data_IF_692098289631
#
_entry.id   IF_692098289631
#
_cell.length_a   1.000
_cell.length_b   1.000
_cell.length_c   1.000
_cell.angle_alpha   90.00
_cell.angle_beta   90.00
_cell.angle_gamma   90.00
#
_symmetry.space_group_name_H-M   'P 1'
#
loop_
_entity.id
_entity.type
_entity.pdbx_description
1 polymer ?
#
# COMPACT_ATOMS: atom_id res chain seq x y z
N UNK A 1 10.07 8.59 17.02
CA UNK A 1 9.29 8.93 15.70
C UNK A 1 8.92 7.28 15.06
N UNK A 2 7.88 6.50 14.98
CA UNK A 2 7.55 5.54 15.36
C UNK A 2 7.90 5.62 13.40
N UNK A 3 9.11 4.50 12.54
CA UNK A 3 9.27 4.39 11.02
C UNK A 3 8.15 3.44 10.85
N UNK A 4 6.95 3.58 10.00
CA UNK A 4 5.79 2.51 9.57
C UNK A 4 5.96 2.16 8.15
N UNK A 5 6.47 0.63 7.63
CA UNK A 5 6.24 0.41 6.25
C UNK A 5 5.20 0.24 5.76
N UNK A 6 4.50 1.20 5.11
CA UNK A 6 2.91 1.19 4.13
C UNK A 6 2.98 -0.39 3.66
N UNK A 7 4.33 -1.19 3.19
CA UNK A 7 3.45 -1.97 2.11
C UNK A 7 4.71 -2.71 2.21
N UNK A 8 4.68 -4.29 2.90
CA UNK A 8 5.31 -5.65 2.85
C UNK A 8 4.25 -7.11 2.63
N UNK A 9 4.91 -7.52 1.98
CA UNK A 9 4.73 -9.16 1.74
C UNK A 9 5.29 -9.82 2.43
N UNK A 10 4.59 -11.29 2.72
CA UNK A 10 5.26 -12.32 3.58
C UNK A 10 4.09 -13.24 3.12
N UNK A 11 4.95 -14.00 2.65
CA UNK A 11 4.48 -15.78 2.41
C UNK A 11 5.69 -16.77 2.11
N UNK A 12 4.93 -17.96 2.31
CA UNK A 12 5.49 -19.21 2.13
C UNK A 12 5.42 -20.23 1.31
N UNK A 13 4.13 -20.05 0.57
CA UNK A 13 4.60 -20.63 -0.79
C UNK A 13 4.46 -20.05 -1.92
N UNK A 14 4.02 -21.08 -3.14
CA UNK A 14 3.55 -19.91 -4.56
C UNK A 14 5.02 -19.72 -4.69
N UNK A 15 4.97 -19.26 -6.25
CA UNK A 15 5.90 -18.71 -7.00
C UNK A 15 5.41 -17.22 -7.09
N UNK A 16 6.54 -16.18 -6.60
CA UNK A 16 5.68 -14.71 -6.63
C UNK A 16 5.98 -14.29 -7.86
N UNK A 17 5.65 -13.12 -8.43
CA UNK A 17 5.78 -12.54 -9.76
C UNK A 17 7.23 -11.74 -9.63
N UNK A 18 8.12 -11.80 -10.88
CA UNK A 18 9.19 -11.39 -11.23
C UNK A 18 8.87 -10.07 -10.31
N UNK A 19 9.36 -8.76 -9.77
CA UNK A 19 10.65 -8.76 -9.72
C UNK A 19 10.93 -9.50 -8.09
N UNK A 20 9.77 -10.40 -7.04
CA UNK A 20 9.87 -10.32 -5.77
C UNK A 20 10.78 -11.49 -5.35
N UNK A 21 11.45 -11.33 -4.54
CA UNK A 21 12.14 -12.78 -4.04
C UNK A 21 11.56 -14.17 -4.37
N UNK A 22 12.80 -15.02 -5.64
CA UNK A 22 12.01 -16.07 -5.60
C UNK A 22 11.64 -16.66 -4.45
N UNK A 23 11.98 -17.02 -3.26
CA UNK A 23 12.28 -17.86 -2.23
C UNK A 23 11.00 -17.14 -1.08
N UNK A 24 10.72 -17.96 -0.35
CA UNK A 24 9.36 -17.41 1.35
C UNK A 24 10.09 -16.24 1.54
N UNK A 25 9.69 -15.46 2.11
CA UNK A 25 9.88 -14.31 2.67
C UNK A 25 8.94 -14.07 4.04
N UNK A 26 9.38 -14.69 5.29
CA UNK A 26 8.57 -15.29 6.21
C UNK A 26 8.25 -13.76 7.25
N UNK A 27 7.35 -13.72 8.44
CA UNK A 27 7.53 -12.55 9.38
C UNK A 27 8.80 -12.46 10.27
N UNK A 28 9.62 -13.50 10.53
CA UNK A 28 10.78 -13.41 10.99
C UNK A 28 11.93 -12.51 10.17
N UNK A 29 12.14 -12.98 9.20
CA UNK A 29 12.69 -12.46 8.14
C UNK A 29 12.46 -10.88 8.25
N UNK A 30 10.96 -10.36 7.74
CA UNK A 30 10.58 -9.06 8.16
C UNK A 30 10.95 -8.70 9.30
N UNK A 31 10.97 -8.65 10.24
CA UNK A 31 11.03 -7.88 11.52
C UNK A 31 12.46 -8.08 11.59
N UNK A 32 13.53 -9.36 11.19
CA UNK A 32 15.08 -8.48 11.63
C UNK A 32 15.51 -7.42 10.63
N UNK A 33 14.76 -7.70 8.88
CA UNK A 33 15.37 -6.70 8.10
C UNK A 33 14.55 -5.25 8.53
N UNK A 34 13.56 -5.48 9.47
CA UNK A 34 12.99 -3.96 10.03
C UNK A 34 14.11 -3.63 11.24
N UNK A 35 14.36 -4.66 11.88
CA UNK A 35 15.32 -4.16 13.12
C UNK A 35 16.28 -3.28 12.93
N UNK A 36 17.18 -3.90 11.65
CA UNK A 36 18.40 -3.62 11.08
C UNK A 36 18.57 -2.21 10.43
N UNK A 37 16.96 -1.83 10.32
CA UNK A 37 16.50 -0.78 9.48
C UNK A 37 16.34 0.34 10.30
N UNK A 38 15.64 0.16 11.54
CA UNK A 38 14.93 0.95 12.40
C UNK A 38 13.77 0.87 12.20
N UNK A 39 13.13 0.54 11.81
CA UNK A 39 11.76 0.10 10.76
C UNK A 39 10.55 -0.47 12.28
N UNK A 40 9.99 -0.11 13.09
CA UNK A 40 9.12 -0.02 14.41
C UNK A 40 7.98 -0.94 14.05
N UNK A 41 7.52 -1.04 12.77
CA UNK A 41 6.03 -1.37 11.87
C UNK A 41 5.78 -1.97 10.77
N UNK A 42 5.17 -2.59 9.94
CA UNK A 42 5.09 -2.56 8.45
C UNK A 42 3.19 -3.17 8.43
N UNK A 43 3.07 -2.61 7.54
CA UNK A 43 1.17 -3.22 6.82
C UNK A 43 1.75 -3.91 6.36
N UNK A 44 0.85 -5.47 6.44
CA UNK A 44 1.23 -6.55 5.60
C UNK A 44 0.13 -6.39 4.36
N UNK A 45 0.60 -6.86 3.06
CA UNK A 45 -0.68 -7.35 2.28
C UNK A 45 -0.59 -8.27 1.55
N UNK A 46 -1.27 -9.16 2.05
CA UNK A 46 -0.77 -10.68 1.66
C UNK A 46 -1.02 -10.80 0.18
N UNK A 47 0.30 -11.64 -0.10
CA UNK A 47 -0.23 -11.83 -1.50
C UNK A 47 -0.97 -13.19 -2.08
N UNK A 48 -2.29 -13.11 -1.71
CA UNK A 48 -3.52 -14.20 -2.03
C UNK A 48 -3.03 -14.68 -3.94
N UNK A 49 -2.80 -13.81 -4.70
CA UNK A 49 -2.60 -14.39 -6.40
C UNK A 49 -1.30 -15.75 -6.23
N UNK A 50 -0.20 -15.66 -5.31
CA UNK A 50 0.56 -16.75 -5.70
C UNK A 50 0.76 -17.39 -4.51
N UNK A 51 0.21 -17.27 -3.27
CA UNK A 51 0.08 -17.59 -1.87
C UNK A 51 -1.26 -17.80 -1.51
N UNK A 52 -2.63 -18.74 -1.85
CA UNK A 52 -3.82 -18.10 -1.30
C UNK A 52 -4.07 -18.21 0.15
N UNK A 53 -3.10 -18.76 0.86
CA UNK A 53 -3.11 -18.45 2.21
C UNK A 53 -2.91 -17.76 3.27
N UNK A 54 -1.86 -16.75 2.25
CA UNK A 54 -1.31 -15.32 2.60
C UNK A 54 -2.29 -14.63 3.94
N UNK A 55 -3.82 -14.44 4.01
CA UNK A 55 -4.26 -13.79 4.44
C UNK A 55 -4.36 -14.35 6.29
N UNK A 56 -4.34 -16.31 6.30
CA UNK A 56 -3.69 -16.54 7.05
C UNK A 56 -2.62 -16.46 8.46
N UNK A 57 -1.91 -16.48 7.14
CA UNK A 57 -0.26 -16.09 7.76
C UNK A 57 0.15 -14.90 8.10
N UNK A 58 -0.43 -13.98 7.47
CA UNK A 58 -0.63 -12.30 8.17
C UNK A 58 -1.37 -12.34 9.79
N UNK A 59 -2.55 -12.88 10.09
CA UNK A 59 -2.94 -13.01 10.95
C UNK A 59 -1.94 -13.93 12.24
N UNK A 60 -1.07 -14.98 11.86
CA UNK A 60 -0.32 -15.46 12.81
C UNK A 60 0.88 -14.53 12.90
N UNK A 61 1.33 -14.05 11.81
CA UNK A 61 2.43 -12.87 12.19
C UNK A 61 1.79 -11.60 13.09
N UNK A 62 0.73 -11.07 12.89
CA UNK A 62 0.08 -9.97 14.35
C UNK A 62 -0.16 -10.52 15.24
N UNK A 63 -0.16 -12.08 15.74
CA UNK A 63 -0.18 -12.93 16.97
C UNK A 63 0.99 -13.07 17.50
N UNK A 64 1.72 -13.48 16.90
CA UNK A 64 3.18 -13.52 16.99
C UNK A 64 4.18 -12.38 17.88
N UNK A 65 3.34 -11.27 16.65
CA UNK A 65 4.29 -9.65 17.06
C UNK A 65 3.34 -8.39 16.61
N UNK A 66 2.12 -8.66 17.40
CA UNK A 66 0.79 -7.82 17.95
C UNK A 66 0.98 -6.22 17.43
N UNK A 67 2.09 -5.79 17.94
CA UNK A 67 2.78 -4.39 17.77
C UNK A 67 3.67 -3.95 16.52
N UNK A 68 4.16 -5.09 15.90
CA UNK A 68 4.81 -4.60 14.66
C UNK A 68 4.03 -4.79 13.44
N UNK A 69 3.00 -5.37 13.34
CA UNK A 69 1.99 -5.80 12.25
C UNK A 69 0.73 -5.16 12.33
N UNK A 70 -0.03 -4.55 11.11
CA UNK A 70 -0.94 -4.57 10.58
C UNK A 70 -1.33 -5.12 9.16
N UNK A 71 -2.83 -5.87 8.82
CA UNK A 71 -3.03 -5.81 7.88
C UNK A 71 -3.71 -5.26 6.82
N UNK A 72 -4.03 -5.16 5.44
CA UNK A 72 -4.45 -4.89 4.41
C UNK A 72 -4.80 -5.98 3.98
N UNK A 73 -5.73 -6.89 4.06
CA UNK A 73 -6.01 -8.03 3.80
C UNK A 73 -6.84 -8.27 2.16
N UNK A 74 -6.56 -9.43 1.40
CA UNK A 74 -7.24 -9.42 0.15
C UNK A 74 -8.28 -10.15 0.19
N UNK A 75 -9.86 -9.91 0.54
CA UNK A 75 -10.78 -10.87 0.23
C UNK A 75 -11.38 -11.67 -1.06
N UNK A 76 -11.84 -12.70 -1.13
CA UNK A 76 -11.85 -13.33 -2.57
C UNK A 76 -12.86 -13.12 -3.00
N UNK A 77 -12.94 -12.08 -4.23
CA UNK A 77 -14.38 -10.75 -4.31
C UNK A 77 -15.10 -11.68 -5.38
N UNK A 78 -15.03 -13.58 -5.99
CA UNK A 78 -15.96 -14.01 -6.47
C UNK A 78 -16.53 -15.19 -5.77
N UNK A 79 -16.28 -14.98 -4.21
CA UNK A 79 -16.85 -16.18 -3.76
C UNK A 79 -18.50 -14.79 -2.54
N UNK A 80 -19.48 -15.53 -2.79
CA UNK A 80 -20.66 -15.47 -2.56
C UNK A 80 -20.51 -14.64 -0.94
N UNK A 81 -19.92 -15.82 -0.02
CA UNK A 81 -19.60 -15.28 1.09
C UNK A 81 -19.04 -14.23 1.32
N UNK A 82 -18.25 -13.23 0.87
CA UNK A 82 -17.50 -12.39 1.19
C UNK A 82 -18.22 -11.39 1.16
N UNK A 83 -19.47 -10.97 0.92
CA UNK A 83 -20.41 -10.06 1.44
C UNK A 83 -20.42 -10.02 2.76
N UNK A 84 -20.30 -11.17 3.50
CA UNK A 84 -20.56 -11.12 4.80
C UNK A 84 -19.24 -10.48 5.78
N UNK A 85 -18.33 -11.35 5.14
CA UNK A 85 -16.97 -11.40 5.77
C UNK A 85 -16.62 -9.97 5.71
N UNK A 86 -16.53 -9.16 4.83
CA UNK A 86 -16.70 -7.77 4.80
C UNK A 86 -17.11 -6.75 6.00
N UNK A 87 -18.45 -7.43 6.46
CA UNK A 87 -19.29 -6.96 7.47
C UNK A 87 -18.16 -7.29 8.92
N UNK A 88 -17.93 -8.01 9.02
CA UNK A 88 -16.69 -8.82 10.05
C UNK A 88 -15.65 -8.73 9.90
N UNK A 89 -14.95 -8.16 9.39
CA UNK A 89 -13.30 -8.19 8.85
C UNK A 89 -12.60 -7.65 9.94
N UNK A 90 -12.79 -7.26 10.61
CA UNK A 90 -12.40 -6.30 11.17
C UNK A 90 -11.92 -7.16 12.82
N UNK A 91 -12.67 -8.46 12.78
CA UNK A 91 -13.04 -9.67 14.03
C UNK A 91 -11.67 -9.93 14.11
N UNK A 92 -11.30 -9.98 12.55
CA UNK A 92 -10.37 -11.37 12.45
C UNK A 92 -9.01 -9.98 13.10
N UNK A 93 -7.47 -10.91 13.83
CA UNK A 93 -6.81 -10.35 13.97
C UNK A 93 -6.15 -9.51 13.33
N UNK A 94 -5.77 -7.88 13.66
CA UNK A 94 -4.61 -6.88 12.67
C UNK A 94 -5.22 -6.94 11.62
N UNK A 95 -6.69 -7.39 10.72
CA UNK A 95 -7.25 -7.06 9.79
C UNK A 95 -8.15 -5.84 9.82
N UNK A 96 -7.29 -4.10 9.47
CA UNK A 96 -7.67 -3.58 9.83
C UNK A 96 -8.18 -2.78 8.17
N UNK A 97 -8.02 -2.96 7.02
CA UNK A 97 -8.55 -2.78 5.81
C UNK A 97 -8.17 -3.86 4.49
N UNK A 98 -8.38 -3.61 3.34
CA UNK A 98 -8.74 -4.08 2.03
C UNK A 98 -7.57 -3.85 1.18
N UNK A 99 -6.57 -4.73 0.75
CA UNK A 99 -5.66 -4.22 -0.46
C UNK A 99 -6.40 -5.31 -1.69
N UNK A 100 -6.54 -4.32 -2.76
CA UNK A 100 -7.25 -4.61 -4.29
C UNK A 100 -6.58 -4.55 -5.42
N UNK A 101 -6.73 -5.49 -6.18
CA UNK A 101 -5.45 -5.44 -7.38
C UNK A 101 -6.42 -6.30 -8.45
N UNK A 102 -6.41 -5.59 -9.18
CA UNK A 102 -6.99 -6.13 -10.82
C UNK A 102 -6.15 -6.22 -11.97
N UNK A 103 -5.43 -7.34 -11.77
CA UNK A 103 -4.33 -7.40 -12.75
C UNK A 103 -4.01 -8.22 -13.89
N UNK A 104 -4.93 -9.38 -13.21
CA UNK A 104 -5.33 -10.75 -14.03
C UNK A 104 -6.38 -10.67 -14.83
N UNK A 105 -6.27 -11.15 -15.77
CA UNK A 105 -7.04 -11.39 -17.01
C UNK A 105 -8.68 -11.73 -16.63
N UNK A 106 -8.89 -12.41 -15.82
CA UNK A 106 -10.28 -12.83 -15.54
C UNK A 106 -10.41 -11.46 -14.39
N UNK A 107 -10.06 -10.61 -13.23
CA UNK A 107 -10.48 -9.82 -12.93
C UNK A 107 -10.33 -8.11 -12.92
N UNK A 108 -9.55 -7.99 -14.62
CA UNK A 108 -9.48 -6.74 -15.10
C UNK A 108 -10.71 -5.74 -15.38
N UNK A 109 -11.32 -6.86 -15.69
CA UNK A 109 -12.98 -5.83 -15.58
C UNK A 109 -13.69 -5.39 -14.71
N UNK A 110 -13.42 -6.04 -13.49
CA UNK A 110 -14.40 -6.01 -12.34
C UNK A 110 -14.65 -4.61 -11.66
N UNK A 111 -13.29 -3.75 -11.68
CA UNK A 111 -13.56 -2.35 -11.17
C UNK A 111 -14.87 -1.33 -12.16
N UNK A 112 -15.01 -2.34 -13.16
CA UNK A 112 -15.49 -1.06 -14.27
C UNK A 112 -16.75 -1.77 -15.08
N UNK A 113 -17.10 -2.85 -14.96
CA UNK A 113 -17.95 -3.41 -15.25
C UNK A 113 -19.46 -3.79 -13.89
N UNK A 114 -19.32 -3.14 -12.78
CA UNK A 114 -20.77 -2.84 -11.76
C UNK A 114 -20.48 -4.19 -11.05
N UNK A 115 -19.79 -5.33 -11.12
CA UNK A 115 -19.52 -6.48 -10.48
C UNK A 115 -18.97 -6.14 -9.01
N UNK A 116 -18.43 -4.99 -9.20
CA UNK A 116 -17.75 -4.07 -7.12
C UNK A 116 -18.61 -3.48 -6.55
N UNK A 117 -19.65 -2.90 -7.44
CA UNK A 117 -20.37 -2.22 -6.91
C UNK A 117 -21.11 -2.14 -5.35
N UNK A 118 -21.19 -3.27 -5.09
CA UNK A 118 -21.66 -3.71 -3.65
C UNK A 118 -20.27 -3.34 -2.26
N UNK A 119 -19.23 -3.92 -3.08
CA UNK A 119 -18.08 -3.88 -2.35
C UNK A 119 -17.74 -2.13 -1.80
N UNK A 120 -17.97 -1.35 -2.29
CA UNK A 120 -17.68 0.06 -1.80
C UNK A 120 -18.70 0.38 -0.75
N UNK A 121 -19.64 0.08 -0.90
CA UNK A 121 -21.15 0.64 -0.13
C UNK A 121 -20.60 -0.53 1.47
N UNK A 122 -20.32 -1.25 1.36
CA UNK A 122 -20.01 -2.73 2.13
C UNK A 122 -18.32 -1.98 2.86
N UNK A 123 -17.95 -1.76 2.27
CA UNK A 123 -16.40 -0.93 2.86
C UNK A 123 -16.39 0.20 3.67
N UNK A 124 -17.35 0.79 3.20
CA UNK A 124 -17.16 2.13 3.98
C UNK A 124 -18.60 1.91 5.30
N UNK A 125 -19.68 0.99 5.17
CA UNK A 125 -20.02 0.99 6.33
C UNK A 125 -19.38 0.30 7.51
N UNK A 126 -18.24 -0.75 7.04
CA UNK A 126 -17.87 -1.44 7.91
C UNK A 126 -16.28 -0.56 8.38
N UNK A 127 -16.54 0.69 7.75
CA UNK A 127 -15.40 1.28 8.12
C UNK A 127 -13.74 1.01 7.44
N UNK A 128 -13.44 0.30 6.49
CA UNK A 128 -12.10 -0.54 5.46
C UNK A 128 -11.33 0.51 5.01
N UNK A 129 -10.61 0.89 5.40
CA UNK A 129 -9.52 1.80 4.47
C UNK A 129 -9.15 0.55 3.37
N UNK A 130 -9.45 1.23 2.04
CA UNK A 130 -9.39 0.12 0.56
C UNK A 130 -7.97 0.75 -0.02
N UNK A 131 -6.82 0.02 -0.07
CA UNK A 131 -5.63 -0.12 -1.11
C UNK A 131 -5.83 -0.14 -2.46
N UNK A 132 -5.36 0.46 -3.35
CA UNK A 132 -6.07 0.05 -4.28
C UNK A 132 -4.58 -0.07 -5.24
N UNK A 133 -4.16 -1.15 -6.44
CA UNK A 133 -3.30 -1.01 -7.37
C UNK A 133 -4.24 -0.46 -8.54
N UNK A 134 -3.58 0.76 -9.21
CA UNK A 134 -4.90 1.55 -9.61
C UNK A 134 -4.38 2.43 -10.36
N UNK A 135 -3.16 2.15 -11.34
CA UNK A 135 -2.07 3.00 -11.93
C UNK A 135 -3.06 3.06 -13.24
N UNK A 136 -3.71 2.55 -13.60
CA UNK A 136 -4.51 2.46 -15.27
C UNK A 136 -5.98 3.04 -15.21
N UNK A 137 -6.52 2.88 -14.15
CA UNK A 137 -7.81 3.21 -13.74
C UNK A 137 -7.98 4.59 -12.49
N UNK A 138 -7.06 5.46 -12.91
CA UNK A 138 -7.14 6.51 -11.52
C UNK A 138 -8.37 7.46 -11.43
N UNK A 139 -8.94 7.45 -12.74
CA UNK A 139 -10.43 8.45 -12.87
C UNK A 139 -11.48 7.39 -12.03
N UNK A 140 -11.21 6.08 -12.06
CA UNK A 140 -12.53 5.54 -11.36
C UNK A 140 -12.45 5.52 -10.18
N UNK A 141 -11.11 5.49 -9.51
CA UNK A 141 -11.11 6.41 -7.99
C UNK A 141 -11.39 6.91 -7.41
N UNK A 142 -11.71 8.20 -8.37
CA UNK A 142 -12.20 9.57 -8.25
C UNK A 142 -13.82 9.44 -8.23
N UNK A 143 -14.52 8.46 -9.28
CA UNK A 143 -15.48 7.68 -9.22
C UNK A 143 -16.09 7.61 -7.96
N UNK A 144 -15.25 6.53 -7.43
CA UNK A 144 -15.83 5.72 -5.87
C UNK A 144 -15.60 6.57 -4.95
N UNK A 145 -14.44 8.02 -5.13
CA UNK A 145 -13.97 8.92 -3.70
C UNK A 145 -15.42 9.49 -3.57
N UNK A 146 -16.04 10.15 -4.54
CA UNK A 146 -17.21 10.86 -4.91
C UNK A 146 -18.23 10.25 -4.34
N UNK A 147 -19.05 8.96 -4.96
CA UNK A 147 -19.99 8.22 -4.31
C UNK A 147 -20.16 7.81 -2.78
N UNK A 148 -19.03 7.35 -2.47
CA UNK A 148 -18.81 7.32 -1.07
C UNK A 148 -17.57 7.83 -0.53
N UNK A 149 -17.88 9.16 0.43
CA UNK A 149 -17.17 10.11 1.00
C UNK A 149 -16.18 10.11 2.38
N UNK A 150 -17.08 8.72 2.54
CA UNK A 150 -17.12 8.06 4.21
C UNK A 150 -15.99 6.72 4.17
N UNK A 151 -15.38 6.57 2.61
CA UNK A 151 -14.39 5.23 2.28
C UNK A 151 -13.43 5.68 2.38
N UNK A 152 -12.12 5.56 2.92
CA UNK A 152 -10.79 6.02 2.98
C UNK A 152 -10.08 5.01 1.92
N UNK A 153 -9.18 5.60 0.77
CA UNK A 153 -8.76 5.42 -0.18
C UNK A 153 -7.66 5.69 -0.42
N UNK A 154 -6.58 4.58 -0.81
CA UNK A 154 -5.26 4.94 -0.68
C UNK A 154 -4.63 4.00 -2.38
N UNK A 155 -4.31 4.86 -3.00
CA UNK A 155 -3.50 4.24 -4.30
C UNK A 155 -1.96 4.57 -4.29
N UNK A 156 -2.06 2.78 -4.22
CA UNK A 156 -0.55 1.91 -4.21
C UNK A 156 0.27 2.56 -5.27
N UNK A 157 1.74 2.97 -4.77
CA UNK A 157 2.57 2.79 -5.30
C UNK A 157 2.77 3.82 -6.39
N UNK A 158 1.77 5.24 -5.88
CA UNK A 158 1.96 6.73 -6.50
C UNK A 158 1.53 6.42 -8.02
N UNK A 159 0.28 5.24 -7.64
CA UNK A 159 0.32 5.28 -9.23
C UNK A 159 0.83 4.50 -10.51
N UNK A 160 2.07 4.30 -10.40
CA UNK A 160 2.96 3.75 -11.30
C UNK A 160 2.67 3.06 -11.89
N UNK A 161 3.16 3.05 -13.43
CA UNK A 161 3.03 2.03 -14.58
C UNK A 161 3.85 0.44 -13.74
N UNK A 162 3.66 -0.12 -14.27
CA UNK A 162 4.52 -1.64 -13.72
C UNK A 162 5.34 -1.93 -14.95
N UNK A 163 6.99 -1.86 -14.59
CA UNK A 163 7.64 -2.37 -15.59
C UNK A 163 8.44 -1.15 -16.65
N UNK A 164 7.55 0.52 -15.89
CA UNK A 164 8.42 1.23 -16.39
C UNK A 164 9.34 2.33 -15.01
N UNK A 165 10.56 2.91 -15.66
CA UNK A 165 11.69 3.77 -14.56
C UNK A 165 11.60 5.13 -14.81
N UNK A 166 11.58 5.96 -14.08
CA UNK A 166 11.73 7.01 -14.20
C UNK A 166 10.36 8.22 -14.63
N UNK A 167 10.55 8.86 -15.24
CA UNK A 167 9.43 9.77 -15.97
C UNK A 167 8.29 8.88 -16.41
N UNK A 168 8.50 7.39 -17.45
CA UNK A 168 7.78 6.96 -17.92
C UNK A 168 6.97 5.97 -16.65
N UNK A 169 7.25 5.91 -15.86
CA UNK A 169 6.91 5.21 -14.85
C UNK A 169 5.66 6.25 -14.05
N UNK A 170 5.66 7.53 -14.13
CA UNK A 170 4.44 8.39 -13.65
C UNK A 170 3.63 9.26 -14.40
N UNK A 171 3.45 8.50 -16.42
CA UNK A 171 2.35 9.31 -16.95
C UNK A 171 1.34 9.65 -16.94
N UNK A 172 0.68 9.47 -15.86
CA UNK A 172 -0.72 9.43 -15.15
C UNK A 172 -0.42 10.08 -13.86
N UNK A 173 0.59 11.16 -13.82
CA UNK A 173 0.63 12.50 -12.43
C UNK A 173 -0.50 13.48 -12.35
N UNK A 174 -0.80 13.98 -13.49
CA UNK A 174 -1.91 14.75 -13.28
C UNK A 174 -3.53 14.44 -13.21
N UNK A 175 -3.00 13.12 -13.40
CA UNK A 175 -4.90 12.29 -13.16
C UNK A 175 -4.49 11.83 -11.73
N UNK A 176 -3.03 11.61 -11.22
CA UNK A 176 -3.35 10.89 -9.21
C UNK A 176 -3.48 12.14 -9.11
N UNK A 177 -2.99 13.60 -8.98
CA UNK A 177 -2.75 14.98 -8.09
C UNK A 177 -4.10 15.56 -8.71
N UNK A 178 -5.23 15.41 -9.73
CA UNK A 178 -6.62 15.51 -9.28
C UNK A 178 -7.60 14.61 -8.57
N UNK A 179 -6.88 13.92 -7.89
CA UNK A 179 -8.07 12.81 -7.08
C UNK A 179 -7.51 13.49 -5.46
N UNK A 180 -6.58 14.58 -5.45
CA UNK A 180 -6.32 15.54 -4.36
C UNK A 180 -7.07 16.23 -3.55
N UNK A 181 -8.10 16.25 -4.36
CA UNK A 181 -9.13 17.45 -4.24
C UNK A 181 -10.48 16.36 -3.41
N UNK A 182 -10.22 14.79 -3.50
CA UNK A 182 -11.10 14.23 -2.40
C UNK A 182 -10.54 14.23 -1.38
N UNK A 183 -10.89 14.22 0.06
CA UNK A 183 -10.36 14.11 1.30
C UNK A 183 -10.08 12.83 1.69
N UNK A 184 -10.92 11.96 1.45
CA UNK A 184 -10.80 10.64 1.50
C UNK A 184 -10.21 9.79 0.47
N UNK A 185 -8.96 10.29 -0.05
CA UNK A 185 -8.39 9.77 -1.09
C UNK A 185 -6.54 10.42 -0.30
N UNK A 186 -6.06 9.16 -0.49
CA UNK A 186 -4.57 9.30 -0.19
C UNK A 186 -3.72 8.65 -1.07
N UNK A 187 -2.19 8.52 -0.79
CA UNK A 187 -0.93 7.89 -2.32
C UNK A 187 -0.34 7.21 -1.45
N UNK A 188 0.57 6.05 -1.22
CA UNK A 188 1.02 5.52 -1.06
C UNK A 188 2.65 5.46 -1.93
N UNK A 189 3.33 6.38 -1.03
CA UNK A 189 4.85 6.28 -1.52
C UNK A 189 5.77 5.51 -2.03
N UNK A 190 4.85 3.99 -1.70
CA UNK A 190 5.49 2.82 -1.98
C UNK A 190 6.06 1.84 -3.49
N UNK A 191 7.00 1.49 -3.04
CA UNK A 191 8.36 0.99 -3.94
C UNK A 191 9.16 1.92 -4.64
N UNK A 192 9.25 3.03 -4.34
CA UNK A 192 10.01 4.33 -4.62
C UNK A 192 10.76 3.90 -5.88
N UNK A 193 12.03 3.31 -4.74
CA UNK A 193 13.47 2.63 -5.69
C UNK A 193 13.38 1.80 -6.93
N UNK A 194 12.50 1.40 -6.50
CA UNK A 194 12.37 0.20 -8.00
C UNK A 194 12.03 1.09 -9.16
N UNK A 195 11.09 2.34 -9.11
CA UNK A 195 10.49 2.89 -10.05
C UNK A 195 11.81 4.14 -10.31
N UNK A 196 13.10 4.37 -9.96
CA UNK A 196 14.36 5.06 -10.19
C UNK A 196 14.83 4.52 -10.93
N UNK A 197 15.46 5.78 -11.99
CA UNK A 197 16.23 5.52 -13.42
C UNK A 197 17.41 5.88 -12.74
N UNK A 198 17.82 6.39 -11.38
CA UNK A 198 19.62 6.56 -11.21
C UNK A 198 19.31 5.45 -10.51
N UNK A 199 20.94 5.11 -9.40
CA UNK A 199 21.08 4.65 -8.69
C UNK A 199 21.10 5.26 -7.58
N UNK A 200 21.25 4.41 -5.84
CA UNK A 200 21.01 5.33 -4.88
C UNK A 200 22.23 7.04 -4.76
N UNK A 201 21.52 7.35 -4.05
CA UNK A 201 20.05 7.72 -3.18
C UNK A 201 18.87 7.84 -4.30
N UNK A 202 18.60 7.32 -5.76
CA UNK A 202 17.20 7.61 -6.31
C UNK A 202 17.14 9.21 -6.21
N UNK A 203 17.31 10.20 -6.65
CA UNK A 203 16.80 11.47 -6.21
C UNK A 203 16.16 11.89 -7.29
N UNK A 204 15.93 11.49 -8.34
CA UNK A 204 15.09 11.23 -9.72
C UNK A 204 13.90 10.83 -9.05
N UNK A 205 13.26 10.65 -7.83
CA UNK A 205 12.09 10.26 -7.32
C UNK A 205 11.62 11.76 -6.46
N UNK A 206 12.53 12.63 -6.00
CA UNK A 206 12.36 13.52 -5.12
C UNK A 206 11.25 14.94 -6.08
N UNK A 207 11.44 14.78 -7.64
CA UNK A 207 10.22 15.67 -8.30
C UNK A 207 9.02 14.92 -8.16
N UNK A 208 9.06 13.40 -8.21
CA UNK A 208 7.53 13.17 -8.19
C UNK A 208 7.31 13.19 -6.91
N UNK A 209 7.64 12.86 -5.81
CA UNK A 209 7.54 13.19 -4.34
C UNK A 209 7.08 14.84 -4.21
N UNK A 210 7.54 15.66 -4.71
CA UNK A 210 7.27 17.15 -4.52
C UNK A 210 5.60 17.22 -5.36
N UNK A 211 5.98 16.72 -6.23
CA UNK A 211 4.33 17.09 -6.88
C UNK A 211 3.30 16.45 -6.06
N UNK A 212 3.21 15.23 -5.28
CA UNK A 212 2.18 14.67 -4.56
C UNK A 212 2.46 15.18 -3.40
N UNK A 213 3.22 15.35 -2.61
CA UNK A 213 3.16 16.11 -1.46
C UNK A 213 2.49 17.59 -2.17
N UNK A 214 3.00 18.29 -2.29
CA UNK A 214 1.96 19.77 -2.82
C UNK A 214 0.51 18.96 -3.02
N UNK A 215 0.35 18.22 -4.03
CA UNK A 215 -1.02 18.25 -4.15
C UNK A 215 -1.97 17.32 -2.65
N UNK A 216 -1.17 16.49 -1.99
CA UNK A 216 -2.31 16.11 -1.16
C UNK A 216 -1.43 16.63 0.04
N UNK A 217 -0.47 16.65 0.42
CA UNK A 217 0.15 16.88 2.00
C UNK A 217 0.68 15.95 2.42
N UNK A 218 1.42 16.28 3.76
CA UNK A 218 2.09 14.99 4.24
C UNK A 218 1.09 14.01 5.08
N UNK A 219 -0.37 14.20 5.14
CA UNK A 219 -0.96 13.84 6.15
C UNK A 219 -1.86 12.36 5.90
N UNK A 220 -1.64 12.68 4.22
CA UNK A 220 -2.36 11.85 2.66
C UNK A 220 -0.92 10.97 1.64
N UNK A 221 -0.05 11.11 2.44
CA UNK A 221 1.33 10.38 1.63
C UNK A 221 1.61 9.43 2.70
N UNK A 222 1.58 8.22 2.30
CA UNK A 222 2.19 7.05 3.42
C UNK A 222 3.46 6.01 2.47
N UNK A 223 4.82 6.79 3.18
CA UNK A 223 5.81 5.84 2.65
C UNK A 223 6.03 4.26 3.28
N UNK A 224 6.44 3.50 1.75
CA UNK A 224 6.64 2.19 2.33
C UNK A 224 7.33 1.46 1.41
N UNK A 225 8.18 0.36 1.57
CA UNK A 225 8.78 0.01 0.64
C UNK A 225 8.42 -0.94 -0.46
N UNK A 226 7.79 -2.22 -0.30
CA UNK A 226 7.63 -3.77 -0.94
C UNK A 226 9.03 -4.22 -1.02
N UNK A 227 9.30 -4.28 0.03
CA UNK A 227 11.20 -4.47 0.59
C UNK A 227 11.48 -5.96 -1.11
N UNK A 228 10.72 -6.45 -0.49
CA UNK A 228 10.90 -8.17 -1.52
C UNK A 228 11.24 -7.97 -2.89
N UNK A 229 11.00 -6.45 -3.19
CA UNK A 229 11.36 -6.28 -4.78
C UNK A 229 12.32 -5.10 -5.03
N UNK A 230 12.77 -4.58 -4.08
CA UNK A 230 13.63 -3.30 -3.96
C UNK A 230 15.29 -3.81 -4.34
N UNK A 231 15.53 -2.70 -5.56
CA UNK A 231 16.66 -3.12 -5.48
C UNK A 231 17.85 -2.59 -4.90
N UNK A 232 17.42 -2.23 -3.71
CA UNK A 232 18.19 -1.74 -2.24
C UNK A 232 17.97 -1.83 -1.21
N UNK A 233 18.61 -2.30 0.43
CA UNK A 233 18.40 -2.55 1.59
C UNK A 233 17.17 -1.86 1.90
N UNK A 234 16.63 -2.21 2.87
CA UNK A 234 15.65 -1.48 3.28
C UNK A 234 15.87 -0.46 4.33
N UNK A 235 17.52 -0.28 5.17
CA UNK A 235 17.93 0.84 5.49
C UNK A 235 17.88 1.64 4.55
N UNK A 236 18.06 1.75 3.30
CA UNK A 236 18.85 2.92 2.36
C UNK A 236 17.63 3.14 1.58
N UNK A 237 16.02 2.34 2.05
CA UNK A 237 15.01 3.30 1.79
C UNK A 237 14.51 4.07 2.78
N UNK A 238 15.20 3.58 3.74
CA UNK A 238 14.56 4.91 5.27
C UNK A 238 15.24 5.61 5.02
N UNK A 239 16.67 5.86 4.47
CA UNK A 239 18.20 6.87 4.17
C UNK A 239 17.67 7.92 3.06
N UNK A 240 17.29 7.47 2.23
CA UNK A 240 16.34 7.97 0.96
C UNK A 240 15.19 8.83 1.02
N UNK A 241 14.65 8.58 2.46
CA UNK A 241 13.83 9.74 3.02
C UNK A 241 14.58 10.95 3.50
N UNK A 242 15.51 10.69 4.23
CA UNK A 242 15.95 11.72 4.74
C UNK A 242 16.86 12.32 3.82
N UNK A 243 17.54 12.03 2.44
CA UNK A 243 18.13 12.70 1.43
C UNK A 243 16.97 13.81 1.05
N UNK A 244 15.63 13.53 1.35
CA UNK A 244 14.38 14.87 0.76
C UNK A 244 14.83 16.28 1.36
N UNK A 245 15.83 17.11 1.21
CA UNK A 245 15.62 18.38 1.75
C UNK A 245 15.24 19.46 2.41
N UNK A 246 13.73 19.46 1.57
CA UNK A 246 12.85 20.04 1.21
C UNK A 246 11.35 19.74 2.01
N UNK A 247 11.77 18.64 2.69
CA UNK A 247 11.01 17.96 3.66
C UNK A 247 10.90 17.97 5.05
N UNK A 248 10.20 19.07 5.92
CA UNK A 248 10.61 19.41 6.99
C UNK A 248 10.77 17.87 8.12
N UNK A 249 11.35 18.01 9.03
CA UNK A 249 11.07 16.66 10.01
C UNK A 249 9.85 16.47 10.57
N UNK A 250 8.77 17.36 10.32
CA UNK A 250 7.48 16.98 11.36
C UNK A 250 6.99 16.37 9.68
N UNK A 251 6.84 17.12 8.55
CA UNK A 251 5.80 15.83 8.17
C UNK A 251 6.56 14.50 7.20
N UNK A 252 8.10 14.49 7.61
CA UNK A 252 8.63 13.45 7.76
C UNK A 252 8.26 12.16 8.27
N UNK A 253 8.00 12.91 9.79
CA UNK A 253 7.25 11.87 10.61
C UNK A 253 5.91 11.18 10.34
N UNK A 254 5.06 12.16 9.84
CA UNK A 254 4.17 12.38 9.37
C UNK A 254 4.28 11.12 7.89
N UNK A 255 4.70 11.67 7.29
CA UNK A 255 4.96 10.54 5.82
C UNK A 255 5.18 9.48 6.11
N UNK A 256 6.65 9.10 7.15
CA UNK A 256 7.01 7.67 7.31
C UNK A 256 6.14 6.98 8.38
N UNK A 257 5.04 7.02 8.79
CA UNK A 257 4.61 6.55 10.46
C UNK A 257 3.37 6.83 10.65
N UNK A 258 3.15 8.22 11.11
CA UNK A 258 2.08 8.71 11.55
C UNK A 258 0.85 8.98 11.29
N UNK A 259 0.86 9.58 9.81
CA UNK A 259 -0.36 9.61 8.54
C UNK A 259 -1.24 8.03 8.71
N UNK A 260 -0.66 7.04 7.88
CA UNK A 260 -0.94 5.61 7.74
C UNK A 260 -1.36 5.11 9.17
N UNK A 261 -0.92 5.18 10.59
CA UNK A 261 -1.17 4.68 11.40
C UNK A 261 -2.84 5.28 11.75
N UNK A 262 -2.91 6.79 11.96
CA UNK A 262 -4.29 7.69 11.79
C UNK A 262 -4.73 6.90 10.82
N UNK A 263 -4.59 6.91 9.31
CA UNK A 263 -5.65 6.79 8.48
C UNK A 263 -6.50 5.15 8.53
N UNK A 264 -5.48 4.09 8.85
CA UNK A 264 -6.35 2.77 9.48
C UNK A 264 -6.92 2.58 10.19
N UNK A 265 -6.25 3.67 11.32
CA UNK A 265 -6.54 3.33 12.85
C UNK A 265 -5.75 1.72 13.77
N UNK A 266 -4.65 1.74 13.19
CA UNK A 266 -3.93 1.09 14.11
C UNK A 266 -2.82 2.04 15.01
N UNK A 267 -2.71 1.47 16.20
CA UNK A 267 -2.22 1.92 17.48
C UNK A 267 -0.54 1.04 17.77
N UNK A 268 0.77 1.51 16.43
CA UNK A 268 1.59 0.81 16.48
C UNK A 268 2.36 0.82 18.30
#
# INVERSE_FOLDING_TARGET
MPIIDAQVHIWRTGTPSPPHLATAFLAEDAIRGMDEAGIEGAILHPPTSWDPASNEQAIEAVQAYPTRFAILGYPQLDSPDNRTLIATWKQRPGMLGLRLYFNKPHNRSWPIDGRLDWLWPAAEMAQLPVALLAGDWLPLVGTIAARHPALKLMVDHMGALRGAKGDAAFPNMKELTALAKFPNVAVKLTGGPFYADDAYPFRSLHRHYRVMYDAFGPRRLFWGTDITKMPCSWRQCVDHMHEITWLSDEDRKLIMGEAICDWIGWMA
#
